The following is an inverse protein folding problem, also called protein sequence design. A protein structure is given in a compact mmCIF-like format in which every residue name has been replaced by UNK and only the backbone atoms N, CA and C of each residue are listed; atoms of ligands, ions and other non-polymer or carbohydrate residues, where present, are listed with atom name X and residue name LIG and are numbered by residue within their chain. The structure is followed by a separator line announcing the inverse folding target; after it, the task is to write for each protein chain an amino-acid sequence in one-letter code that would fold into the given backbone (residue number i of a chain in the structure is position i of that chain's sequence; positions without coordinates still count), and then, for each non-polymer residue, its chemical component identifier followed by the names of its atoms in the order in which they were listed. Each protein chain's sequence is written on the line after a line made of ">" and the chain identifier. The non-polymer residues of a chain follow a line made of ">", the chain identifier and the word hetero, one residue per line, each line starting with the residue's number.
data_IF_677546925674
#
_entry.id   IF_677546925674
#
_cell.length_a   1.000
_cell.length_b   1.000
_cell.length_c   1.000
_cell.angle_alpha   90.00
_cell.angle_beta   90.00
_cell.angle_gamma   90.00
#
_symmetry.space_group_name_H-M   'P 1'
#
loop_
_entity.id
_entity.type
_entity.pdbx_description
1 polymer ?
#
# COMPACT_ATOMS: atom_id res chain seq x y z
N UNK A 1 -39.17 -19.19 -9.83
CA UNK A 1 -38.67 -18.99 -9.18
C UNK A 1 -37.27 -19.40 -9.52
N UNK A 2 -36.35 -18.78 -9.32
CA UNK A 2 -34.75 -19.74 -8.86
C UNK A 2 -34.13 -19.50 -7.97
N UNK A 3 -33.98 -21.03 -7.41
CA UNK A 3 -33.41 -21.13 -6.08
C UNK A 3 -31.94 -20.48 -6.22
N UNK A 4 -31.25 -19.71 -5.56
CA UNK A 4 -29.95 -19.51 -5.14
C UNK A 4 -29.56 -20.33 -4.18
N UNK A 5 -28.37 -21.31 -5.11
CA UNK A 5 -27.33 -22.25 -4.29
C UNK A 5 -26.77 -21.37 -3.02
N UNK A 6 -27.06 -21.90 -1.68
CA UNK A 6 -25.86 -21.09 -0.98
C UNK A 6 -24.78 -22.00 -1.11
N UNK A 7 -23.81 -21.43 -1.95
CA UNK A 7 -22.29 -21.68 -1.32
C UNK A 7 -21.79 -20.56 -0.41
N UNK A 8 -21.76 -21.27 0.86
CA UNK A 8 -21.23 -21.20 2.02
C UNK A 8 -19.86 -20.21 1.65
N UNK A 9 -19.77 -19.15 1.88
CA UNK A 9 -18.55 -17.85 1.61
C UNK A 9 -17.66 -18.90 2.69
N UNK A 10 -16.83 -19.34 2.35
CA UNK A 10 -15.91 -19.74 3.50
C UNK A 10 -14.94 -18.17 3.66
N UNK A 11 -15.22 -18.05 5.25
CA UNK A 11 -14.60 -16.49 5.23
C UNK A 11 -12.86 -16.40 5.65
N UNK A 12 -12.48 -15.99 4.72
CA UNK A 12 -11.25 -15.62 4.35
C UNK A 12 -10.59 -15.18 5.58
N UNK A 13 -9.87 -15.49 6.39
CA UNK A 13 -9.62 -14.93 7.28
C UNK A 13 -8.50 -14.15 7.12
N UNK A 14 -8.24 -12.73 6.93
CA UNK A 14 -7.68 -12.04 6.33
C UNK A 14 -6.28 -11.90 7.57
N UNK A 15 -5.49 -11.51 7.31
CA UNK A 15 -4.05 -11.98 8.61
C UNK A 15 -4.22 -10.66 8.64
N UNK A 16 -4.07 -10.24 9.93
CA UNK A 16 -3.51 -8.56 10.48
C UNK A 16 -2.08 -8.70 9.98
N UNK A 17 -1.79 -7.89 9.08
CA UNK A 17 -0.37 -7.66 8.89
C UNK A 17 -0.27 -6.18 9.53
N UNK A 18 1.04 -6.68 10.35
CA UNK A 18 1.44 -5.18 11.21
C UNK A 18 1.82 -4.14 10.49
N UNK A 19 1.98 -2.99 11.22
CA UNK A 19 2.16 -1.61 10.20
C UNK A 19 3.67 -1.92 10.01
N UNK A 20 4.76 -2.52 10.85
CA UNK A 20 6.36 -2.49 10.88
C UNK A 20 6.57 -3.14 9.65
N UNK A 21 5.45 -4.62 9.11
CA UNK A 21 5.84 -5.43 8.22
C UNK A 21 5.35 -4.55 6.95
N UNK A 22 4.11 -3.95 7.25
CA UNK A 22 3.65 -2.97 5.85
C UNK A 22 4.95 -2.13 5.69
N UNK A 23 5.41 -1.22 6.05
CA UNK A 23 6.49 -0.31 6.15
C UNK A 23 7.90 -1.48 5.24
N UNK A 24 8.29 -2.54 6.26
CA UNK A 24 9.06 -3.45 5.47
C UNK A 24 8.91 -3.47 3.69
N UNK A 25 7.74 -3.99 3.55
CA UNK A 25 7.17 -4.27 2.03
C UNK A 25 7.65 -2.88 1.51
N UNK A 26 6.71 -1.72 1.60
CA UNK A 26 7.21 -0.67 1.00
C UNK A 26 8.44 -0.29 0.84
N UNK A 27 9.68 -0.60 1.82
CA UNK A 27 10.48 -0.64 1.41
C UNK A 27 11.23 -1.31 0.48
N UNK A 28 11.12 -2.30 0.67
CA UNK A 28 11.31 -3.69 -0.77
C UNK A 28 11.33 -3.17 -1.86
N UNK A 29 10.14 -2.63 -2.31
CA UNK A 29 9.14 -2.62 -3.46
C UNK A 29 10.24 -1.21 -3.85
N UNK A 30 10.01 -0.13 -3.02
CA UNK A 30 10.94 0.80 -3.08
C UNK A 30 12.03 1.10 -3.83
N UNK A 31 13.29 0.14 -3.00
CA UNK A 31 14.43 -0.04 -3.76
C UNK A 31 14.56 -1.26 -4.56
N UNK A 32 13.31 -2.14 -4.82
CA UNK A 32 13.55 -2.96 -5.94
C UNK A 32 13.20 -2.45 -7.26
N UNK A 33 12.14 -1.70 -7.45
CA UNK A 33 11.54 -0.58 -8.40
C UNK A 33 12.14 0.78 -8.82
N UNK A 34 12.23 1.30 -7.55
CA UNK A 34 12.70 2.94 -7.55
C UNK A 34 13.93 3.32 -7.48
N UNK A 35 14.64 1.80 -6.87
CA UNK A 35 16.44 2.44 -6.40
C UNK A 35 16.07 2.84 -5.14
N UNK A 36 15.26 3.16 -4.73
CA UNK A 36 15.14 4.28 -3.10
C UNK A 36 14.78 3.57 -2.07
N UNK A 37 14.89 3.94 -1.07
CA UNK A 37 14.83 3.72 0.33
C UNK A 37 13.39 3.97 0.54
N UNK A 38 12.87 3.52 1.41
CA UNK A 38 11.47 3.56 2.27
C UNK A 38 11.39 5.22 3.04
N UNK A 39 12.11 5.80 3.31
CA UNK A 39 12.53 7.30 4.01
C UNK A 39 13.23 8.52 2.78
N UNK A 40 13.43 7.85 1.92
CA UNK A 40 13.74 8.49 0.36
C UNK A 40 12.29 8.89 -0.06
N UNK A 41 11.54 7.48 -0.66
CA UNK A 41 10.81 7.72 -1.07
C UNK A 41 9.36 8.27 0.02
N UNK A 42 9.68 8.29 1.01
CA UNK A 42 8.37 8.86 1.65
C UNK A 42 8.44 10.46 2.12
N UNK A 43 9.50 10.76 2.05
CA UNK A 43 9.79 12.15 1.52
C UNK A 43 9.43 12.97 0.40
N UNK A 44 9.69 12.18 -1.04
CA UNK A 44 9.33 12.65 -1.94
C UNK A 44 7.75 12.47 -1.96
N UNK A 45 7.19 11.57 -1.68
CA UNK A 45 5.91 11.39 -0.87
C UNK A 45 5.58 12.75 -0.74
N UNK A 46 5.89 12.93 0.33
CA UNK A 46 5.17 14.18 1.26
C UNK A 46 5.75 15.49 0.64
N UNK A 47 6.53 15.87 0.12
CA UNK A 47 6.79 16.60 -0.72
C UNK A 47 6.28 16.81 -2.17
N UNK A 48 5.77 16.21 -2.40
CA UNK A 48 4.75 15.74 -4.16
C UNK A 48 5.65 15.57 -5.33
N UNK A 49 6.93 15.28 -5.12
CA UNK A 49 7.79 15.46 -5.94
C UNK A 49 8.16 14.18 -6.43
N UNK A 50 6.92 13.04 -6.38
CA UNK A 50 7.37 11.77 -7.05
C UNK A 50 6.52 11.56 -8.62
N UNK A 51 6.95 10.86 -9.43
CA UNK A 51 6.78 10.78 -10.60
C UNK A 51 5.82 9.99 -11.35
N UNK A 52 4.62 10.37 -11.90
CA UNK A 52 3.65 9.83 -12.07
C UNK A 52 3.87 8.32 -13.14
N UNK A 53 3.66 7.54 -12.34
CA UNK A 53 4.09 5.93 -12.85
C UNK A 53 3.45 5.13 -12.37
N UNK A 54 2.80 4.28 -12.67
CA UNK A 54 2.23 3.05 -12.45
C UNK A 54 2.88 2.25 -11.13
N UNK A 55 4.48 2.40 -10.44
CA UNK A 55 4.81 1.95 -9.81
C UNK A 55 4.72 2.13 -8.52
N UNK A 56 4.33 4.00 -8.82
CA UNK A 56 4.56 4.82 -7.65
C UNK A 56 2.79 4.72 -6.97
N UNK A 57 1.93 4.69 -7.78
CA UNK A 57 0.75 4.70 -7.63
C UNK A 57 0.50 3.42 -6.66
N UNK A 58 0.55 2.20 -7.09
CA UNK A 58 0.68 1.08 -6.58
C UNK A 58 1.63 1.22 -4.93
N UNK A 59 2.84 2.16 -4.42
CA UNK A 59 3.63 2.42 -3.31
C UNK A 59 2.53 3.58 -2.69
N UNK A 60 1.97 4.56 -3.23
CA UNK A 60 1.19 5.08 -2.48
C UNK A 60 0.40 4.58 -1.86
N UNK A 61 -0.32 3.95 -2.72
CA UNK A 61 -1.69 2.99 -2.36
C UNK A 61 -1.51 2.23 -0.86
N UNK A 62 -0.21 1.37 -1.09
CA UNK A 62 0.41 1.26 0.23
C UNK A 62 0.84 1.68 1.38
N UNK A 63 1.25 3.24 1.15
CA UNK A 63 1.25 3.91 2.07
C UNK A 63 0.33 4.45 2.87
N UNK A 64 -0.96 4.70 2.08
CA UNK A 64 -2.13 4.96 2.80
C UNK A 64 -2.63 3.79 3.44
N UNK A 65 -2.86 2.62 2.91
CA UNK A 65 -2.96 1.46 4.07
C UNK A 65 -2.32 1.51 5.34
N UNK A 66 -1.12 1.96 5.41
CA UNK A 66 -0.26 1.90 6.43
C UNK A 66 -0.34 2.86 7.54
N UNK A 67 -1.49 3.60 7.16
CA UNK A 67 -2.23 4.66 7.50
C UNK A 67 -1.08 6.11 7.38
N UNK A 68 -0.01 6.10 6.11
CA UNK A 68 0.60 7.18 6.50
C UNK A 68 0.37 8.00 5.27
N UNK A 69 -0.71 8.14 4.86
CA UNK A 69 -0.84 8.75 3.76
C UNK A 69 -1.76 10.43 3.89
N UNK A 70 -2.17 10.59 5.55
CA UNK A 70 -3.16 11.14 5.84
C UNK A 70 -2.69 12.75 6.31
N UNK A 71 -1.74 13.20 5.92
CA UNK A 71 -0.63 14.12 6.31
C UNK A 71 -0.39 15.17 4.79
N UNK A 72 -0.72 15.02 3.54
CA UNK A 72 -0.71 15.60 2.37
C UNK A 72 -1.87 17.18 2.74
N UNK A 73 -2.50 17.79 3.04
CA UNK A 73 -3.57 18.26 3.09
C UNK A 73 -3.90 19.27 4.70
N UNK A 74 -2.60 20.02 4.78
CA UNK A 74 -2.76 21.00 6.03
C UNK A 74 -1.64 22.37 5.89
#
# INVERSE_FOLDING_TARGET
>A
MAEWLGEEIEAVEVEEVSRGEMIGEIDREARERLGMSFDQFYECYRNGDLPDTLVVNELVILLRFAGLGDRASA
#
